data_IF_485808530505
#
_entry.id   IF_485808530505
#
_cell.length_a   1.000
_cell.length_b   1.000
_cell.length_c   1.000
_cell.angle_alpha   90.00
_cell.angle_beta   90.00
_cell.angle_gamma   90.00
#
_symmetry.space_group_name_H-M   'P 1'
#
loop_
_entity.id
_entity.type
_entity.pdbx_description
1 polymer ?
#
# COMPACT_ATOMS: atom_id res chain seq x y z
N UNK A 1 26.57 -4.79 0.81
CA UNK A 1 27.20 -5.61 0.20
C UNK A 1 25.91 -6.63 -0.12
N UNK A 2 24.74 -6.66 -1.24
CA UNK A 2 23.84 -7.45 -1.11
C UNK A 2 24.14 -8.59 -2.54
N UNK A 3 24.61 -9.79 -1.72
CA UNK A 3 24.79 -10.90 -2.76
C UNK A 3 24.00 -10.84 -4.00
N UNK A 4 24.50 -11.03 -5.41
CA UNK A 4 23.85 -10.71 -6.46
C UNK A 4 22.48 -11.82 -7.26
N UNK A 5 22.37 -12.43 -6.08
CA UNK A 5 20.89 -13.93 -6.37
C UNK A 5 19.57 -13.83 -5.31
N UNK A 6 19.44 -12.99 -4.41
CA UNK A 6 17.88 -12.44 -3.92
C UNK A 6 16.89 -11.86 -4.48
N UNK A 7 15.77 -11.96 -4.65
CA UNK A 7 15.06 -11.04 -5.14
C UNK A 7 15.14 -10.29 -3.77
N UNK A 8 15.07 -8.54 -3.98
CA UNK A 8 14.41 -7.44 -2.46
C UNK A 8 13.57 -8.16 -1.79
N UNK A 9 13.48 -7.87 -0.61
CA UNK A 9 12.61 -7.87 0.22
C UNK A 9 10.96 -7.17 -0.28
N UNK A 10 10.28 -7.43 0.17
CA UNK A 10 8.40 -6.80 -0.45
C UNK A 10 8.76 -5.35 -0.37
N UNK A 11 8.77 -5.29 1.04
CA UNK A 11 8.91 -3.88 1.34
C UNK A 11 9.74 -2.52 0.26
N UNK A 12 10.98 -2.95 0.13
CA UNK A 12 11.90 -2.51 -0.61
C UNK A 12 11.27 -2.31 -2.16
N UNK A 13 10.71 -3.30 -2.63
CA UNK A 13 10.28 -3.31 -4.02
C UNK A 13 8.53 -2.46 -4.02
N UNK A 14 8.09 -2.29 -2.87
CA UNK A 14 6.86 -1.85 -2.60
C UNK A 14 7.36 -0.15 -2.24
N UNK A 15 8.47 0.02 -1.48
CA UNK A 15 9.06 1.41 -1.24
C UNK A 15 9.40 2.20 -2.95
N UNK A 16 10.40 1.47 -3.46
CA UNK A 16 10.88 2.19 -5.00
C UNK A 16 9.67 1.83 -6.05
N UNK A 17 8.23 0.99 -5.60
CA UNK A 17 7.80 1.55 -6.58
C UNK A 17 6.23 2.52 -6.60
N UNK A 18 6.19 2.47 -4.82
CA UNK A 18 5.84 3.98 -4.30
C UNK A 18 6.40 5.40 -5.09
N UNK A 19 7.72 5.19 -4.74
CA UNK A 19 8.47 6.58 -5.05
C UNK A 19 8.28 6.66 -6.55
N UNK A 20 8.88 5.71 -7.71
CA UNK A 20 8.74 6.12 -8.90
C UNK A 20 6.95 5.97 -9.36
N UNK A 21 6.19 5.57 -8.99
CA UNK A 21 4.70 5.66 -9.73
C UNK A 21 4.06 6.56 -9.26
N UNK A 22 4.17 7.48 -7.57
CA UNK A 22 3.18 8.46 -7.18
C UNK A 22 4.37 9.77 -7.03
N UNK A 23 5.33 9.76 -7.06
CA UNK A 23 6.35 10.53 -6.76
C UNK A 23 6.35 11.83 -5.50
N UNK A 24 5.98 11.08 -4.65
CA UNK A 24 5.20 11.27 -2.85
C UNK A 24 6.31 12.09 -2.37
N UNK A 25 5.70 13.35 -1.53
CA UNK A 25 6.73 14.05 -1.03
C UNK A 25 6.50 13.35 0.77
N UNK A 26 5.28 12.44 0.89
CA UNK A 26 4.67 12.28 1.97
C UNK A 26 3.71 11.36 1.79
N UNK A 27 4.23 10.28 2.57
CA UNK A 27 3.40 8.69 2.64
C UNK A 27 3.06 8.77 4.44
N UNK A 28 2.36 7.44 4.22
CA UNK A 28 1.27 7.08 5.54
C UNK A 28 1.56 5.68 5.32
N UNK A 29 2.15 4.60 6.01
CA UNK A 29 1.57 3.24 5.92
C UNK A 29 0.90 2.76 7.14
N UNK A 30 -0.63 2.53 6.90
CA UNK A 30 -1.12 2.21 7.83
C UNK A 30 -1.05 0.82 8.11
N UNK A 31 -0.76 -0.06 8.88
CA UNK A 31 -0.62 -1.36 10.07
C UNK A 31 0.81 -1.53 9.44
N UNK A 32 1.99 -0.75 10.01
CA UNK A 32 3.32 -0.34 9.61
C UNK A 32 4.10 -1.34 10.16
N UNK A 33 3.31 -2.42 10.57
CA UNK A 33 4.16 -3.56 11.79
C UNK A 33 5.60 -2.72 12.40
N UNK A 34 6.83 -3.06 11.77
CA UNK A 34 8.13 -3.22 12.41
C UNK A 34 8.41 -1.77 11.43
N UNK A 35 7.74 -1.25 10.49
CA UNK A 35 8.39 0.28 9.91
C UNK A 35 9.00 0.16 8.72
N UNK A 36 9.65 -1.08 8.37
CA UNK A 36 10.17 -1.56 7.37
C UNK A 36 9.88 -0.24 6.05
N UNK A 37 8.83 -1.18 5.74
CA UNK A 37 8.33 0.35 4.19
C UNK A 37 8.91 1.50 4.57
N UNK A 38 8.31 2.26 5.91
CA UNK A 38 8.96 3.40 6.16
C UNK A 38 10.09 3.95 6.25
N UNK A 39 10.65 2.52 6.67
CA UNK A 39 12.14 2.79 7.23
C UNK A 39 13.05 2.93 4.94
N UNK A 40 11.96 2.43 4.35
CA UNK A 40 13.01 2.60 2.92
C UNK A 40 12.47 3.28 2.24
N UNK A 41 11.42 3.98 3.01
CA UNK A 41 11.12 5.57 1.77
C UNK A 41 11.52 6.58 2.44
N UNK A 42 12.01 6.57 3.56
CA UNK A 42 13.29 7.62 4.23
C UNK A 42 14.48 7.32 4.21
N UNK A 43 15.07 6.27 4.02
CA UNK A 43 16.17 6.21 2.96
C UNK A 43 16.23 6.80 1.42
N UNK A 44 15.01 6.94 0.73
CA UNK A 44 14.78 6.77 -0.69
C UNK A 44 14.65 8.84 -0.57
N UNK A 45 14.99 9.53 1.02
CA UNK A 45 14.77 10.82 1.00
C UNK A 45 12.64 11.07 0.98
N UNK A 46 12.03 10.22 1.26
CA UNK A 46 10.48 10.67 0.92
C UNK A 46 9.74 10.75 2.58
N UNK A 47 9.64 11.75 2.96
CA UNK A 47 9.21 11.74 4.47
C UNK A 47 7.76 10.90 4.44
N UNK A 48 8.20 9.73 5.33
CA UNK A 48 7.59 8.40 5.71
C UNK A 48 7.14 8.14 7.02
N UNK A 49 5.37 8.08 7.48
CA UNK A 49 5.89 7.88 8.83
C UNK A 49 4.55 6.67 8.66
N UNK A 50 4.98 5.32 10.03
CA UNK A 50 3.73 4.91 10.03
C UNK A 50 2.67 4.70 11.17
N UNK A 51 1.67 4.04 11.24
CA UNK A 51 0.66 4.00 11.72
C UNK A 51 0.61 2.45 12.65
N UNK A 52 0.66 1.96 13.64
CA UNK A 52 0.30 0.54 14.24
C UNK A 52 -0.46 0.00 15.21
N UNK A 53 -1.50 -0.64 15.69
CA UNK A 53 -1.63 -1.09 16.74
C UNK A 53 -1.09 -1.59 18.01
N UNK A 54 0.29 -2.49 17.50
CA UNK A 54 0.93 -3.14 18.16
C UNK A 54 1.98 -2.38 18.54
N UNK A 55 2.18 -1.91 19.98
CA UNK A 55 2.95 -1.77 20.87
C UNK A 55 4.56 -2.55 20.58
N UNK A 56 4.31 -3.60 20.55
CA UNK A 56 5.60 -4.28 20.83
C UNK A 56 6.36 -4.35 19.41
N UNK A 57 5.54 -4.26 18.10
CA UNK A 57 6.20 -3.25 17.06
C UNK A 57 6.71 -2.68 16.67
N UNK A 58 6.40 -0.95 17.19
CA UNK A 58 6.55 -0.17 17.08
C UNK A 58 8.04 -0.05 18.28
N UNK A 59 8.13 -0.49 19.33
CA UNK A 59 9.14 -0.48 20.28
C UNK A 59 10.33 -1.35 19.69
N UNK A 60 9.96 -2.37 19.11
CA UNK A 60 10.83 -2.91 17.91
C UNK A 60 11.32 -2.69 16.63
N UNK A 61 10.94 -1.51 16.34
CA UNK A 61 11.55 -1.13 14.56
C UNK A 61 13.09 -0.44 14.82
N UNK A 62 13.27 -0.29 13.49
CA UNK A 62 14.69 0.53 13.58
C UNK A 62 14.89 2.01 14.00
N UNK A 63 15.97 1.90 15.16
CA UNK A 63 16.53 3.00 15.51
C UNK A 63 16.15 4.49 14.95
N UNK A 64 16.71 4.42 14.13
CA UNK A 64 16.62 5.67 13.03
C UNK A 64 15.10 6.10 12.80
N UNK A 65 13.85 4.94 12.71
CA UNK A 65 12.37 5.60 12.65
C UNK A 65 11.97 5.65 13.91
N UNK A 66 12.43 5.26 15.01
CA UNK A 66 11.30 5.44 16.21
C UNK A 66 10.47 6.56 16.43
N UNK A 67 11.06 7.91 15.99
CA UNK A 67 10.17 8.81 16.20
C UNK A 67 9.12 8.87 14.67
N UNK A 68 9.45 7.94 13.89
CA UNK A 68 8.26 8.29 12.42
C UNK A 68 7.43 7.21 12.72
N UNK A 69 6.86 6.32 13.63
CA UNK A 69 6.25 5.21 14.25
C UNK A 69 5.20 5.53 15.43
N UNK A 70 3.87 5.56 14.90
CA UNK A 70 2.50 5.96 16.30
C UNK A 70 1.53 4.69 16.39
N UNK A 71 1.77 4.17 17.58
CA UNK A 71 0.73 2.94 18.43
C UNK A 71 -0.16 4.30 18.19
N UNK A 72 -1.42 3.45 17.27
CA UNK A 72 -2.66 3.75 16.96
C UNK A 72 -3.48 2.83 16.61
N UNK A 73 -5.17 2.52 17.48
CA UNK A 73 -5.29 1.80 17.64
C UNK A 73 -6.83 2.54 16.16
N UNK A 74 -6.57 1.91 15.41
CA UNK A 74 -7.24 1.91 13.70
C UNK A 74 -8.79 2.21 14.39
N UNK A 75 -9.45 1.74 14.88
CA UNK A 75 -11.08 1.08 14.86
C UNK A 75 -11.59 2.58 15.94
N UNK A 76 -10.64 3.82 16.44
CA UNK A 76 -11.16 4.68 17.40
C UNK A 76 -10.03 5.42 17.30
N UNK A 77 -9.48 5.43 17.36
CA UNK A 77 -8.02 6.44 17.43
C UNK A 77 -7.84 7.88 16.38
N UNK A 78 -7.95 9.08 16.80
CA UNK A 78 -7.71 9.65 15.90
C UNK A 78 -5.99 9.74 15.39
N UNK A 79 -6.15 9.55 14.08
CA UNK A 79 -4.58 9.56 13.82
C UNK A 79 -3.43 11.15 13.73
N UNK A 80 -2.32 10.94 14.32
CA UNK A 80 -1.79 12.07 15.29
C UNK A 80 -1.31 13.16 14.11
N UNK A 81 -1.85 12.86 13.12
CA UNK A 81 -1.48 14.24 11.76
C UNK A 81 -2.72 15.39 11.76
N UNK A 82 -1.86 16.22 11.14
CA UNK A 82 -3.08 17.02 10.25
C UNK A 82 -3.68 16.94 9.72
N UNK A 83 -5.05 17.41 8.70
CA UNK A 83 -5.88 17.56 7.50
C UNK A 83 -4.77 17.96 6.50
N UNK A 84 -4.49 16.69 5.38
CA UNK A 84 -4.44 16.75 4.06
C UNK A 84 -2.97 16.49 4.51
N UNK A 85 -1.86 15.91 5.04
CA UNK A 85 -0.86 16.10 5.52
C UNK A 85 -0.07 14.89 4.33
N UNK A 86 -1.17 13.78 3.96
CA UNK A 86 -0.26 12.60 2.69
C UNK A 86 -0.75 12.77 1.39
N UNK A 87 0.16 12.59 0.57
CA UNK A 87 -0.08 12.45 -1.07
C UNK A 87 -0.52 10.93 -0.71
N UNK A 88 0.07 10.21 0.07
CA UNK A 88 0.04 8.82 -0.24
C UNK A 88 0.04 7.83 0.91
N UNK A 89 -1.46 7.40 1.21
CA UNK A 89 -1.29 6.58 2.54
C UNK A 89 -1.86 4.81 1.70
N UNK A 90 -0.76 4.12 2.00
CA UNK A 90 -0.64 2.78 2.17
C UNK A 90 -1.12 1.75 3.27
N UNK A 91 -1.88 0.80 3.24
CA UNK A 91 -2.38 -0.28 3.70
C UNK A 91 -2.04 -1.31 3.13
N UNK A 92 -0.90 -2.43 3.61
CA UNK A 92 -0.71 -3.44 2.80
C UNK A 92 -0.77 -4.91 4.03
N UNK A 93 -2.04 -5.68 3.59
CA UNK A 93 -2.63 -7.09 4.72
C UNK A 93 -3.08 -6.14 6.31
N UNK A 94 -3.96 -4.96 6.63
CA UNK A 94 -3.92 -4.00 7.19
C UNK A 94 -5.22 -4.02 7.55
N UNK A 95 -6.26 -3.62 5.95
CA UNK A 95 -7.49 -3.04 6.42
C UNK A 95 -8.54 -4.23 6.29
N UNK A 96 -8.41 -5.44 6.29
CA UNK A 96 -9.14 -6.54 6.80
C UNK A 96 -9.33 -6.97 8.38
N UNK A 97 -8.11 -6.14 8.89
CA UNK A 97 -8.49 -5.92 10.08
C UNK A 97 -9.46 -4.85 10.98
N UNK A 98 -9.89 -4.14 10.51
CA UNK A 98 -10.45 -2.90 10.46
C UNK A 98 -11.67 -3.23 10.84
N UNK A 99 -12.37 -2.86 12.15
CA UNK A 99 -14.06 -3.65 12.38
C UNK A 99 -14.55 -1.64 12.34
N UNK A 100 -14.26 -0.86 12.64
CA UNK A 100 -14.70 0.58 12.36
C UNK A 100 -14.06 1.30 11.17
N UNK A 101 -14.82 0.83 9.55
CA UNK A 101 -14.22 1.27 8.40
C UNK A 101 -15.23 2.46 8.56
N UNK A 102 -16.44 3.27 9.09
CA UNK A 102 -16.28 4.29 8.79
C UNK A 102 -15.87 5.10 9.78
N UNK A 103 -15.33 4.97 10.58
CA UNK A 103 -14.00 5.57 11.36
C UNK A 103 -12.66 5.72 11.03
N UNK A 104 -12.05 4.83 9.93
CA UNK A 104 -11.04 4.81 9.39
C UNK A 104 -11.09 5.31 8.11
N UNK A 105 -12.33 5.22 7.08
CA UNK A 105 -12.80 6.22 6.34
C UNK A 105 -12.60 7.47 6.32
N UNK A 106 -13.56 8.04 7.44
CA UNK A 106 -13.09 9.71 7.76
C UNK A 106 -11.93 9.68 8.17
N UNK A 107 -10.90 9.69 9.05
CA UNK A 107 -9.88 9.43 8.96
C UNK A 107 -8.60 9.42 8.04
N UNK A 108 -8.91 8.77 7.03
CA UNK A 108 -8.68 8.20 5.97
C UNK A 108 -9.17 9.53 4.92
N UNK A 109 -10.16 10.26 4.44
CA UNK A 109 -10.35 11.59 4.05
C UNK A 109 -9.70 12.49 4.67
N UNK A 110 -9.30 12.58 5.85
CA UNK A 110 -9.25 13.67 6.67
C UNK A 110 -7.68 13.88 6.22
N UNK A 111 -7.03 12.95 6.24
CA UNK A 111 -5.41 13.16 6.38
C UNK A 111 -4.70 13.13 5.30
N UNK A 112 -5.57 12.70 3.92
CA UNK A 112 -5.38 12.58 2.59
C UNK A 112 -5.25 14.10 2.05
N UNK A 113 -4.45 14.48 1.52
CA UNK A 113 -4.29 15.50 0.50
C UNK A 113 -5.69 15.55 -0.52
N UNK A 114 -6.28 16.94 -1.03
CA UNK A 114 -7.34 16.87 -2.19
C UNK A 114 -6.63 16.12 -3.39
N UNK A 115 -5.75 15.94 -4.29
CA UNK A 115 -4.87 14.94 -5.03
C UNK A 115 -3.97 13.87 -4.30
N UNK A 116 -4.21 13.41 -2.80
CA UNK A 116 -3.96 12.28 -2.58
C UNK A 116 -4.47 11.20 -2.65
N UNK A 117 -4.16 10.04 -2.66
CA UNK A 117 -4.72 8.46 -2.69
C UNK A 117 -4.40 7.64 -1.55
N UNK A 118 -5.24 6.66 -1.67
CA UNK A 118 -5.00 5.58 -0.63
C UNK A 118 -4.94 3.99 -1.57
N UNK A 119 -3.39 3.75 -1.33
CA UNK A 119 -3.32 2.43 -2.01
C UNK A 119 -3.10 1.00 -0.98
N UNK A 120 -4.28 0.31 -1.64
CA UNK A 120 -4.65 -0.63 -0.31
C UNK A 120 -4.34 -2.03 -1.27
N UNK A 121 -3.59 -2.84 -0.42
CA UNK A 121 -3.74 -4.82 -0.78
C UNK A 121 -4.02 -5.50 0.44
N UNK A 122 -4.85 -5.98 0.45
CA UNK A 122 -5.88 -7.03 1.28
C UNK A 122 -5.61 -8.50 0.29
N UNK A 123 -6.15 -9.74 1.33
CA UNK A 123 -6.39 -10.71 0.45
C UNK A 123 -7.98 -10.30 0.18
N UNK A 124 -7.93 -11.48 -0.69
CA UNK A 124 -9.05 -11.54 -1.57
C UNK A 124 -10.14 -12.76 -1.13
N UNK A 125 -10.95 -12.94 -1.26
CA UNK A 125 -12.23 -14.05 -1.02
C UNK A 125 -11.78 -15.33 -2.02
N UNK A 126 -11.87 -17.00 -1.22
CA UNK A 126 -10.83 -17.63 -1.49
C UNK A 126 -9.97 -18.15 -0.84
N UNK A 127 -9.02 -17.79 -0.07
CA UNK A 127 -7.68 -18.17 0.34
C UNK A 127 -8.14 -18.86 1.18
N UNK A 128 -7.49 -20.40 1.61
CA UNK A 128 -7.84 -21.44 2.57
C UNK A 128 -7.30 -21.18 3.57
N UNK A 129 -6.52 -20.23 3.86
CA UNK A 129 -6.22 -19.55 5.57
C UNK A 129 -6.36 -18.10 5.33
N UNK A 130 -7.19 -18.40 6.38
CA UNK A 130 -7.50 -16.91 6.95
C UNK A 130 -6.89 -16.65 8.43
N UNK A 131 -6.49 -15.54 8.27
CA UNK A 131 -6.25 -15.28 10.16
C UNK A 131 -6.86 -15.18 10.69
N UNK A 132 -7.11 -16.37 12.06
CA UNK A 132 -8.06 -15.77 12.78
C UNK A 132 -8.79 -13.85 13.25
N UNK A 133 -7.85 -13.01 12.99
CA UNK A 133 -8.00 -12.06 12.90
C UNK A 133 -8.57 -11.33 11.99
N UNK A 134 -8.86 -11.60 10.80
CA UNK A 134 -9.52 -11.02 9.63
C UNK A 134 -10.93 -10.88 9.71
N UNK A 135 -11.30 -9.40 9.86
CA UNK A 135 -12.88 -9.24 9.79
C UNK A 135 -13.48 -9.59 8.71
N UNK A 136 -13.16 -8.99 7.65
CA UNK A 136 -13.35 -9.12 6.50
C UNK A 136 -12.26 -9.92 5.65
N UNK A 137 -13.04 -11.02 4.62
CA UNK A 137 -12.27 -11.09 3.28
C UNK A 137 -13.09 -11.26 1.87
N UNK A 138 -12.79 -9.57 1.68
CA UNK A 138 -13.92 -9.37 0.64
C UNK A 138 -13.18 -9.31 -0.45
N UNK A 139 -14.22 -9.47 -1.91
CA UNK A 139 -14.00 -8.98 -2.73
C UNK A 139 -13.62 -7.93 -3.20
N UNK A 140 -12.95 -7.50 -4.63
CA UNK A 140 -12.67 -6.42 -4.81
C UNK A 140 -13.97 -5.39 -5.04
N UNK A 141 -15.34 -6.06 -5.73
CA UNK A 141 -16.25 -5.15 -5.98
C UNK A 141 -16.75 -5.02 -4.60
N UNK A 142 -17.02 -5.70 -3.24
CA UNK A 142 -17.48 -5.75 -2.08
C UNK A 142 -16.35 -5.00 -1.52
N UNK A 143 -14.87 -4.47 -1.35
CA UNK A 143 -14.33 -3.59 -0.95
C UNK A 143 -14.48 -2.07 -1.64
N UNK A 144 -14.69 -2.13 -3.67
CA UNK A 144 -15.08 -0.83 -4.21
C UNK A 144 -16.52 -0.38 -3.58
N UNK A 145 -17.66 -1.41 -3.31
CA UNK A 145 -18.64 -0.77 -2.75
C UNK A 145 -18.76 0.42 -1.56
N UNK A 146 -18.04 -0.59 -0.60
CA UNK A 146 -17.62 -0.13 0.95
C UNK A 146 -17.43 1.26 0.81
N UNK A 147 -16.28 1.44 -0.03
CA UNK A 147 -15.61 2.65 -0.15
C UNK A 147 -16.57 3.85 -0.74
N UNK A 148 -16.58 3.37 -1.72
CA UNK A 148 -17.94 3.83 -2.88
C UNK A 148 -18.89 4.77 -1.97
N UNK A 149 -19.49 3.73 -1.11
CA UNK A 149 -20.54 4.65 -0.23
C UNK A 149 -19.95 5.60 0.66
N UNK A 150 -18.84 5.55 0.95
CA UNK A 150 -17.91 6.49 1.86
C UNK A 150 -17.53 7.64 0.97
N UNK A 151 -17.70 7.60 -0.41
CA UNK A 151 -17.68 9.18 -0.73
C UNK A 151 -15.85 8.97 -1.40
N UNK A 152 -15.14 7.80 -1.58
CA UNK A 152 -14.43 7.50 -1.98
C UNK A 152 -14.73 6.75 -3.82
N UNK A 153 -13.81 7.45 -4.54
CA UNK A 153 -13.60 6.51 -5.89
C UNK A 153 -12.76 5.30 -6.30
N UNK A 154 -13.00 4.35 -6.65
CA UNK A 154 -12.04 3.35 -6.32
C UNK A 154 -11.86 2.68 -7.55
N UNK A 155 -10.69 2.40 -7.96
CA UNK A 155 -10.33 1.53 -8.93
C UNK A 155 -9.10 0.67 -8.62
N UNK A 156 -9.59 -0.75 -9.20
CA UNK A 156 -8.52 -1.80 -9.35
C UNK A 156 -7.47 -1.65 -9.87
N UNK A 157 -6.32 -1.80 -8.69
CA UNK A 157 -4.83 -1.31 -9.26
C UNK A 157 -4.18 -2.72 -8.72
N UNK A 158 -3.42 -3.31 -10.05
CA UNK A 158 -2.06 -4.45 -9.85
C UNK A 158 -0.71 -4.23 -9.77
N UNK A 159 -0.17 -4.13 -8.78
CA UNK A 159 1.38 -3.12 -8.92
C UNK A 159 1.92 -4.32 -8.73
N UNK A 160 1.39 -5.90 -8.99
CA UNK A 160 2.60 -7.16 -8.89
C UNK A 160 3.01 -6.89 -10.13
N UNK A 161 2.31 -6.73 -11.34
CA UNK A 161 2.92 -6.87 -13.15
C UNK A 161 3.75 -5.90 -13.32
N UNK A 162 3.85 -4.95 -12.51
CA UNK A 162 4.96 -3.93 -12.65
C UNK A 162 6.42 -4.38 -12.02
N UNK A 163 6.41 -4.48 -10.44
CA UNK A 163 7.01 -5.75 -9.96
C UNK A 163 7.81 -6.41 -10.90
N UNK A 164 6.73 -7.25 -10.98
CA UNK A 164 7.13 -8.80 -11.58
C UNK A 164 8.27 -8.41 -13.19
N UNK A 165 7.56 -7.65 -13.77
CA UNK A 165 8.17 -7.45 -15.07
C UNK A 165 9.94 -6.76 -15.07
N UNK A 166 9.45 -5.57 -13.45
CA UNK A 166 10.85 -5.12 -13.58
C UNK A 166 12.08 -6.47 -12.64
N UNK A 167 11.49 -7.12 -12.03
CA UNK A 167 12.21 -8.18 -11.13
C UNK A 167 12.89 -9.15 -12.75
N UNK A 168 12.57 -9.20 -13.88
CA UNK A 168 12.52 -10.48 -14.80
C UNK A 168 13.05 -9.55 -15.92
N UNK A 169 12.80 -8.28 -16.35
CA UNK A 169 13.44 -7.30 -17.24
C UNK A 169 14.45 -6.20 -16.78
N UNK A 170 14.83 -6.35 -15.38
CA UNK A 170 15.79 -5.50 -14.78
C UNK A 170 16.88 -5.24 -15.35
N UNK A 171 17.56 -5.44 -16.30
CA UNK A 171 18.76 -5.68 -17.42
C UNK A 171 18.10 -4.65 -18.51
N UNK A 172 16.76 -4.28 -18.52
CA UNK A 172 15.89 -3.84 -20.05
C UNK A 172 15.42 -2.28 -19.33
N UNK A 173 15.79 -1.26 -19.99
CA UNK A 173 15.47 -0.18 -19.53
C UNK A 173 14.31 0.00 -20.22
N UNK A 174 13.37 -0.75 -19.27
CA UNK A 174 11.67 -0.92 -20.05
C UNK A 174 10.88 0.84 -20.57
N UNK A 175 11.35 1.45 -19.49
CA UNK A 175 11.11 3.23 -19.99
C UNK A 175 11.51 3.49 -21.18
N UNK A 176 12.45 2.85 -21.93
CA UNK A 176 13.04 3.62 -22.95
C UNK A 176 12.33 3.21 -24.34
N UNK A 177 11.32 1.75 -24.00
CA UNK A 177 10.72 1.25 -24.82
C UNK A 177 9.58 2.17 -25.54
N UNK A 178 9.15 2.12 -26.82
CA UNK A 178 8.25 3.00 -27.45
C UNK A 178 6.62 2.41 -26.56
N UNK A 179 5.64 3.86 -26.09
CA UNK A 179 4.81 3.60 -25.84
C UNK A 179 4.13 2.94 -25.47
N UNK A 180 3.40 2.14 -26.96
CA UNK A 180 2.83 1.18 -27.54
C UNK A 180 2.89 -0.19 -26.87
N UNK A 181 4.23 -0.88 -27.05
CA UNK A 181 5.60 -1.95 -26.48
C UNK A 181 4.73 -2.07 -25.28
N UNK A 182 5.17 -0.62 -24.54
CA UNK A 182 4.68 -1.04 -23.05
C UNK A 182 3.41 -0.82 -22.81
N UNK A 183 2.47 -0.39 -23.51
CA UNK A 183 0.88 -0.81 -23.37
C UNK A 183 0.64 -1.98 -23.40
N UNK A 184 1.24 -2.92 -24.47
CA UNK A 184 1.51 -3.97 -24.74
C UNK A 184 1.51 -5.03 -23.45
N UNK A 185 2.67 -5.01 -23.36
CA UNK A 185 3.26 -5.31 -21.98
C UNK A 185 2.29 -5.41 -20.77
N UNK A 186 2.17 -4.06 -20.58
CA UNK A 186 1.29 -3.82 -19.55
C UNK A 186 -0.45 -4.85 -19.47
N UNK A 187 -0.89 -4.88 -21.04
CA UNK A 187 -1.89 -5.13 -20.76
C UNK A 187 -1.65 -6.98 -20.56
N UNK A 188 -0.63 -7.55 -21.27
CA UNK A 188 -0.79 -8.87 -21.59
C UNK A 188 -0.18 -9.35 -19.87
N UNK A 189 0.41 -8.77 -19.04
CA UNK A 189 0.96 -8.25 -17.81
C UNK A 189 -0.25 -8.43 -16.72
N UNK A 190 -1.32 -7.58 -17.04
CA UNK A 190 -2.76 -7.13 -16.27
C UNK A 190 -3.27 -8.08 -16.36
N UNK A 191 -3.98 -9.04 -17.89
CA UNK A 191 -4.77 -10.19 -17.90
C UNK A 191 -3.88 -11.12 -17.42
N UNK A 192 -2.70 -11.59 -17.28
CA UNK A 192 -1.99 -12.87 -16.27
C UNK A 192 -2.04 -13.02 -15.45
N UNK A 193 -2.02 -11.38 -14.50
CA UNK A 193 -1.94 -11.60 -12.67
C UNK A 193 -2.91 -11.91 -12.20
N UNK A 194 -4.25 -10.84 -13.33
CA UNK A 194 -5.37 -11.11 -12.90
C UNK A 194 -6.20 -12.15 -12.48
N UNK A 195 -5.57 -13.30 -13.47
CA UNK A 195 -6.05 -14.69 -13.26
C UNK A 195 -5.70 -15.73 -12.30
N UNK A 196 -4.55 -15.16 -11.42
CA UNK A 196 -3.85 -16.11 -10.63
C UNK A 196 -3.58 -14.87 -9.29
N UNK A 197 -3.99 -13.30 -9.21
CA UNK A 197 -3.96 -12.57 -8.13
C UNK A 197 -4.94 -13.46 -6.60
N UNK A 198 -4.21 -13.81 -6.15
CA UNK A 198 -5.22 -14.26 -4.57
C UNK A 198 -5.75 -12.85 -3.78
N UNK A 199 -5.18 -11.57 -4.06
CA UNK A 199 -5.21 -10.61 -3.22
C UNK A 199 -5.95 -9.58 -3.91
N UNK A 200 -7.07 -8.71 -3.41
CA UNK A 200 -7.42 -7.39 -3.94
C UNK A 200 -6.59 -6.61 -3.53
N UNK A 201 -6.33 -5.80 -4.67
CA UNK A 201 -5.38 -4.72 -4.39
C UNK A 201 -6.08 -3.49 -5.70
N UNK A 202 -6.35 -2.32 -4.52
CA UNK A 202 -7.09 -1.00 -5.54
C UNK A 202 -6.10 0.50 -4.62
N UNK A 203 -6.66 1.51 -5.37
CA UNK A 203 -6.78 2.47 -5.30
C UNK A 203 -8.39 3.50 -4.85
N UNK A 204 -7.66 4.51 -3.61
CA UNK A 204 -8.84 4.85 -3.32
C UNK A 204 -8.64 6.45 -3.86
N UNK A 205 -8.99 7.41 -4.04
CA UNK A 205 -9.10 9.02 -4.31
C UNK A 205 -10.62 9.67 -4.07
N UNK A 206 -10.06 10.90 -3.37
CA UNK A 206 -11.25 11.67 -2.56
C UNK A 206 -12.36 12.09 -4.23
N UNK A 207 -13.78 11.87 -4.27
CA UNK A 207 -14.58 12.70 -4.99
C UNK A 207 -14.33 14.24 -5.10
#
# INVERSE_FOLDING_TARGET
YFSTRSRPPMWIRRAEFIHEKFYPKTVLDVGCAYGELVKGLNDMGIEAYGVDGSEYAINNCDPSITSKLFKVNLNSDKFPFDDKTFDVVGSFYSVEHIHDIDFFAKELQRILKDDGIAWFLTPNEGLEQRNETDVFTNTFEEWKKIFEERNFKVKKFSPHEMMALRGKLGKFKFYSWPKFLQNIIKKVAYDYSNRKMKDASFILTRN
#
